data_IF_304013898915
#
_entry.id   IF_304013898915
#
_cell.length_a   1.000
_cell.length_b   1.000
_cell.length_c   1.000
_cell.angle_alpha   90.00
_cell.angle_beta   90.00
_cell.angle_gamma   90.00
#
_symmetry.space_group_name_H-M   'P 1'
#
loop_
_entity.id
_entity.type
_entity.pdbx_description
1 polymer ?
#
# COMPACT_ATOMS: atom_id res chain seq x y z
N UNK A 1 23.23 -25.30 -17.47
CA UNK A 1 22.04 -24.03 -17.05
C UNK A 1 21.20 -23.95 -18.32
N UNK A 2 20.14 -23.80 -18.01
CA UNK A 2 18.89 -23.58 -19.06
C UNK A 2 19.14 -21.81 -18.78
N UNK A 3 18.68 -21.63 -20.16
CA UNK A 3 18.03 -19.82 -20.28
C UNK A 3 17.10 -20.19 -21.15
N UNK A 4 15.70 -19.44 -21.12
CA UNK A 4 14.89 -19.39 -21.74
C UNK A 4 14.60 -18.10 -22.24
N UNK A 5 13.26 -17.76 -22.87
CA UNK A 5 12.49 -16.24 -23.20
C UNK A 5 12.44 -16.22 -21.41
N UNK A 6 12.33 -14.55 -21.43
CA UNK A 6 11.51 -13.96 -20.22
C UNK A 6 10.07 -14.30 -20.60
N UNK A 7 9.05 -14.33 -20.43
CA UNK A 7 7.43 -14.34 -20.89
C UNK A 7 6.42 -13.57 -20.01
N UNK A 8 7.34 -12.47 -19.10
CA UNK A 8 6.56 -11.29 -18.10
C UNK A 8 7.45 -10.41 -18.33
N UNK A 9 6.63 -9.49 -17.68
CA UNK A 9 7.25 -8.20 -17.49
C UNK A 9 8.12 -7.97 -16.26
N UNK A 10 9.32 -7.19 -16.28
CA UNK A 10 10.33 -7.05 -15.40
C UNK A 10 10.02 -5.83 -14.33
N UNK A 11 9.40 -5.28 -15.38
CA UNK A 11 8.49 -3.79 -14.72
C UNK A 11 7.64 -3.09 -15.01
N UNK A 12 6.79 -2.40 -14.32
CA UNK A 12 5.79 -2.00 -14.83
C UNK A 12 5.34 -0.44 -14.34
N UNK A 13 5.13 0.72 -15.12
CA UNK A 13 4.92 2.30 -14.87
C UNK A 13 3.45 2.53 -15.37
N UNK A 14 3.20 2.68 -14.50
CA UNK A 14 1.63 4.12 -15.32
C UNK A 14 1.26 4.80 -14.04
N UNK A 15 0.90 5.73 -14.92
CA UNK A 15 -0.34 6.94 -14.53
C UNK A 15 -1.98 6.51 -14.00
N UNK A 16 -2.44 7.13 -12.87
CA UNK A 16 -3.72 6.89 -12.55
C UNK A 16 -4.77 8.30 -12.37
N UNK A 17 -5.89 8.13 -12.48
CA UNK A 17 -6.69 9.25 -11.87
C UNK A 17 -7.77 8.52 -11.24
N UNK A 18 -7.81 8.96 -10.04
CA UNK A 18 -8.78 8.30 -8.76
C UNK A 18 -9.80 8.86 -8.89
N UNK A 19 -11.21 8.73 -8.30
CA UNK A 19 -12.44 9.38 -8.88
C UNK A 19 -12.53 10.22 -7.73
N UNK A 20 -11.74 10.46 -7.01
CA UNK A 20 -11.86 11.85 -6.74
C UNK A 20 -11.33 13.13 -6.72
N UNK A 21 -10.40 12.59 -8.33
CA UNK A 21 -9.70 13.75 -9.05
C UNK A 21 -8.15 13.90 -8.52
N UNK A 22 -7.56 12.75 -7.50
CA UNK A 22 -6.23 13.02 -7.04
C UNK A 22 -5.21 11.96 -8.44
N UNK A 23 -4.54 12.38 -8.75
CA UNK A 23 -3.11 11.58 -9.55
C UNK A 23 -2.25 10.57 -8.64
N UNK A 24 -2.54 9.59 -9.63
CA UNK A 24 -1.44 8.48 -8.99
C UNK A 24 -0.17 8.11 -9.93
N UNK A 25 1.11 8.08 -9.36
CA UNK A 25 1.66 7.69 -9.86
C UNK A 25 2.45 5.69 -9.84
N UNK A 26 2.66 4.76 -9.99
CA UNK A 26 2.97 3.59 -9.82
C UNK A 26 4.17 3.22 -10.63
N UNK A 27 5.20 2.30 -9.95
CA UNK A 27 6.31 1.97 -10.14
C UNK A 27 6.28 0.62 -9.62
N UNK A 28 6.25 -0.61 -10.21
CA UNK A 28 6.93 -1.59 -9.72
C UNK A 28 7.91 -2.06 -10.39
N UNK A 29 8.75 -2.83 -10.09
CA UNK A 29 9.90 -3.46 -10.42
C UNK A 29 10.81 -4.38 -9.83
N UNK A 30 11.33 -5.27 -10.35
CA UNK A 30 12.26 -6.58 -10.16
C UNK A 30 13.81 -5.62 -10.12
N UNK A 31 14.23 -4.94 -10.49
CA UNK A 31 15.25 -4.35 -11.52
C UNK A 31 15.80 -3.46 -10.68
N UNK A 32 15.29 -3.07 -9.62
CA UNK A 32 15.79 -1.64 -8.72
C UNK A 32 17.13 -1.92 -7.79
N UNK A 33 17.61 -2.37 -7.97
CA UNK A 33 19.55 -2.66 -7.66
C UNK A 33 19.30 -1.75 -6.63
N UNK A 34 19.65 -2.46 -5.47
CA UNK A 34 19.91 -2.43 -4.06
C UNK A 34 18.69 -2.44 -3.58
N UNK A 35 17.46 -2.24 -3.56
CA UNK A 35 16.10 -2.28 -2.99
C UNK A 35 15.99 -3.61 -2.75
N UNK A 36 15.58 -4.28 -1.22
CA UNK A 36 15.36 -5.39 -1.29
C UNK A 36 13.87 -5.54 -1.31
N UNK A 37 13.15 -5.10 -0.44
CA UNK A 37 11.83 -5.09 -0.47
C UNK A 37 11.23 -4.08 0.22
N UNK A 38 11.25 -2.40 -0.60
CA UNK A 38 10.72 -1.31 -0.74
C UNK A 38 9.71 -0.71 -1.10
N UNK A 39 8.71 -0.93 -0.60
CA UNK A 39 7.26 -0.74 -0.88
C UNK A 39 6.52 0.75 -0.14
N UNK A 40 6.87 1.81 -1.02
CA UNK A 40 7.16 2.85 -0.79
C UNK A 40 5.54 3.67 -1.35
N UNK A 41 5.22 4.26 -0.57
CA UNK A 41 3.88 5.64 -0.30
C UNK A 41 3.90 6.59 -0.13
N UNK A 42 3.29 7.48 -0.94
CA UNK A 42 3.15 8.80 -0.39
C UNK A 42 1.71 9.43 -0.93
N UNK A 43 1.35 9.77 0.07
CA UNK A 43 -0.27 10.62 -0.43
C UNK A 43 0.39 12.11 0.01
N UNK A 44 -0.03 13.21 -0.73
CA UNK A 44 -0.17 14.63 -0.72
C UNK A 44 -1.95 15.07 -0.31
N UNK A 45 -2.29 15.64 0.14
CA UNK A 45 -3.40 16.16 0.67
C UNK A 45 -3.55 17.91 0.84
N UNK A 46 -4.31 18.39 0.58
CA UNK A 46 -4.49 19.68 1.05
C UNK A 46 -4.32 20.31 2.58
N UNK A 47 -4.71 19.41 3.57
CA UNK A 47 -4.31 19.80 4.61
C UNK A 47 -2.92 18.75 5.51
N UNK A 48 -2.62 18.40 4.89
CA UNK A 48 -1.10 17.34 4.95
C UNK A 48 -0.32 16.77 4.16
N UNK A 49 0.39 15.76 4.34
CA UNK A 49 1.36 14.53 3.91
C UNK A 49 1.45 13.27 4.64
N UNK A 50 1.50 11.78 4.20
CA UNK A 50 1.75 10.67 4.86
C UNK A 50 2.82 9.93 3.77
N UNK A 51 3.58 9.60 4.26
CA UNK A 51 4.98 8.81 3.86
C UNK A 51 5.26 7.39 4.73
N UNK A 52 5.67 6.69 3.93
CA UNK A 52 5.74 4.83 4.26
C UNK A 52 6.83 4.33 3.24
N UNK A 53 7.74 3.94 3.78
CA UNK A 53 9.08 3.12 3.44
C UNK A 53 8.88 1.31 4.06
N UNK A 54 8.16 0.46 3.44
CA UNK A 54 8.26 -0.95 4.14
C UNK A 54 9.89 -1.43 4.55
N UNK A 55 10.69 -0.94 4.21
CA UNK A 55 11.83 -1.27 4.65
C UNK A 55 12.39 -0.98 5.69
N UNK A 56 11.70 0.62 6.26
CA UNK A 56 11.76 0.75 7.70
C UNK A 56 10.27 1.00 8.37
N UNK A 57 9.22 -0.45 8.15
CA UNK A 57 7.91 -0.64 8.63
C UNK A 57 7.36 -0.29 9.67
N UNK A 58 8.35 0.18 10.78
CA UNK A 58 7.49 0.52 12.06
C UNK A 58 7.26 2.30 11.96
N UNK A 59 7.78 2.84 10.94
CA UNK A 59 7.74 4.14 10.84
C UNK A 59 6.70 5.04 10.01
N UNK A 60 5.75 5.60 10.23
CA UNK A 60 4.90 6.12 9.03
C UNK A 60 5.20 7.86 9.45
N UNK A 61 5.20 8.43 8.37
CA UNK A 61 5.44 10.02 8.44
C UNK A 61 4.52 10.96 8.18
N UNK A 62 4.43 11.57 8.65
CA UNK A 62 3.16 12.78 8.82
C UNK A 62 3.59 14.30 8.70
N UNK A 63 3.08 14.39 7.91
CA UNK A 63 3.03 16.07 7.93
C UNK A 63 1.78 16.68 8.10
N UNK A 64 1.35 17.79 9.10
CA UNK A 64 0.52 18.25 9.06
C UNK A 64 0.19 20.08 8.84
N UNK A 65 -0.26 20.50 7.25
CA UNK A 65 -0.48 21.39 6.75
C UNK A 65 -0.64 22.38 8.23
N UNK A 66 -1.35 22.73 9.10
CA UNK A 66 -1.78 23.34 9.77
C UNK A 66 -1.08 23.71 11.11
N UNK A 67 0.26 23.25 10.92
CA UNK A 67 1.22 23.70 11.69
C UNK A 67 1.98 24.90 11.22
N UNK A 68 2.91 25.70 12.20
CA UNK A 68 3.22 26.80 11.64
C UNK A 68 4.54 26.44 10.73
N UNK A 69 4.75 27.45 10.00
CA UNK A 69 5.76 27.17 8.47
C UNK A 69 6.67 26.94 9.10
N UNK A 70 7.46 27.96 10.38
CA UNK A 70 8.59 27.37 11.19
C UNK A 70 9.06 26.68 11.93
N UNK A 71 8.05 25.46 11.89
CA UNK A 71 7.90 24.10 12.66
C UNK A 71 7.49 23.04 12.08
N UNK A 72 6.43 23.20 11.01
CA UNK A 72 5.90 22.27 10.34
C UNK A 72 6.83 21.05 9.62
N UNK A 73 7.14 19.78 9.40
CA UNK A 73 7.39 18.95 8.75
C UNK A 73 7.63 17.92 8.89
N UNK A 74 7.96 16.51 8.29
CA UNK A 74 7.30 15.24 8.37
C UNK A 74 7.80 14.51 10.40
N UNK A 75 6.81 14.85 10.86
CA UNK A 75 7.50 14.04 11.74
C UNK A 75 7.26 12.24 11.61
N UNK A 76 8.43 11.84 12.32
CA UNK A 76 8.70 10.22 12.22
C UNK A 76 7.70 9.92 13.71
N UNK A 77 6.71 8.92 13.34
CA UNK A 77 6.06 8.50 14.18
C UNK A 77 6.04 7.24 14.08
N UNK A 78 6.90 6.66 15.10
CA UNK A 78 7.05 5.21 15.65
C UNK A 78 6.15 4.12 16.46
N UNK A 79 5.33 3.78 15.00
CA UNK A 79 4.54 2.74 15.06
C UNK A 79 4.42 1.59 16.38
N UNK A 80 4.47 1.78 17.56
CA UNK A 80 5.12 1.19 18.54
C UNK A 80 4.09 1.44 19.73
N UNK A 81 3.66 2.09 19.98
CA UNK A 81 2.54 2.47 20.87
C UNK A 81 1.51 1.46 20.91
N UNK A 82 0.84 1.24 22.58
CA UNK A 82 -0.38 0.41 22.42
C UNK A 82 -1.74 0.18 21.74
N UNK A 83 -1.56 1.92 21.44
CA UNK A 83 -2.59 2.64 20.97
C UNK A 83 -3.07 2.54 19.08
N UNK A 84 -1.83 2.33 18.83
CA UNK A 84 -1.62 2.18 16.91
C UNK A 84 -2.48 0.43 17.02
N UNK A 85 -2.79 0.55 16.06
CA UNK A 85 -3.18 -0.91 15.24
C UNK A 85 -2.72 -1.93 15.72
N UNK A 86 -3.43 -3.03 16.48
CA UNK A 86 -3.08 -4.52 16.52
C UNK A 86 -1.65 -4.22 17.51
N UNK A 87 -1.12 -3.00 17.95
CA UNK A 87 0.33 -3.32 18.67
C UNK A 87 0.31 -3.46 20.26
N UNK A 88 -1.06 -3.62 20.80
CA UNK A 88 -1.45 -3.68 22.55
C UNK A 88 -1.25 -4.94 22.61
N UNK A 89 -1.08 -5.74 21.76
CA UNK A 89 -1.29 -7.31 21.74
C UNK A 89 0.08 -7.93 21.57
N UNK A 90 1.07 -7.06 20.87
CA UNK A 90 2.31 -7.52 21.01
C UNK A 90 3.70 -7.14 22.24
N UNK A 91 4.63 -6.19 22.02
CA UNK A 91 6.07 -5.67 22.98
C UNK A 91 5.08 -4.22 23.48
N UNK A 92 5.91 -3.80 24.43
CA UNK A 92 5.95 -2.58 25.24
C UNK A 92 6.69 -1.48 24.11
N UNK A 93 6.40 -0.35 24.29
CA UNK A 93 6.81 0.75 22.98
C UNK A 93 8.22 0.77 22.78
N UNK A 94 8.68 1.03 21.63
CA UNK A 94 10.16 0.87 20.91
C UNK A 94 10.10 -0.44 20.97
N UNK A 95 9.71 -1.32 20.71
CA UNK A 95 9.88 -2.78 20.37
C UNK A 95 8.90 -3.34 18.96
N UNK A 96 9.61 -2.76 17.46
CA UNK A 96 9.58 -2.82 16.29
C UNK A 96 8.70 -4.80 16.03
N UNK A 97 7.90 -4.20 15.13
CA UNK A 97 7.07 -5.71 14.39
C UNK A 97 7.96 -5.82 13.04
N UNK A 98 7.70 -7.23 12.62
CA UNK A 98 8.75 -7.71 11.61
C UNK A 98 7.27 -8.04 10.59
N UNK A 99 7.75 -8.28 9.03
CA UNK A 99 7.16 -9.07 8.24
C UNK A 99 5.76 -9.79 8.69
N UNK A 100 6.24 -11.25 9.62
CA UNK A 100 5.55 -12.20 9.82
C UNK A 100 3.79 -11.30 10.39
N UNK A 101 4.26 -10.55 11.24
CA UNK A 101 3.16 -10.16 11.74
C UNK A 101 1.80 -9.12 11.42
N UNK A 102 1.78 -8.78 10.27
CA UNK A 102 0.91 -8.50 9.51
C UNK A 102 -0.23 -10.15 9.07
N UNK A 103 0.73 -11.16 9.03
CA UNK A 103 -0.36 -12.40 8.61
C UNK A 103 -0.86 -12.57 9.71
N UNK A 104 -0.03 -12.57 10.92
CA UNK A 104 -1.52 -12.85 12.74
C UNK A 104 -2.43 -11.88 12.52
N UNK A 105 -1.92 -10.45 11.85
CA UNK A 105 -3.26 -9.33 12.13
C UNK A 105 -4.29 -9.70 11.14
N UNK A 106 -4.11 -10.67 9.77
CA UNK A 106 -5.02 -11.19 9.20
C UNK A 106 -5.57 -12.30 9.47
N UNK A 107 -5.36 -12.75 10.45
CA UNK A 107 -5.48 -14.61 10.63
C UNK A 107 -6.57 -13.53 11.92
N UNK A 108 -6.47 -12.94 13.01
CA UNK A 108 -7.53 -11.87 13.61
C UNK A 108 -8.48 -11.18 13.39
N UNK A 109 -8.44 -10.67 12.35
CA UNK A 109 -9.27 -10.02 11.72
C UNK A 109 -10.19 -10.88 10.92
N UNK A 110 -9.60 -12.06 10.48
CA UNK A 110 -10.39 -13.13 9.68
C UNK A 110 -10.98 -13.79 10.70
N UNK A 111 -10.82 -14.52 11.72
CA UNK A 111 -11.40 -15.27 13.00
C UNK A 111 -12.37 -14.17 13.62
N UNK A 112 -12.44 -12.97 14.09
CA UNK A 112 -13.14 -11.90 14.35
C UNK A 112 -14.33 -12.01 13.18
N UNK A 113 -14.31 -11.78 12.23
CA UNK A 113 -15.30 -11.29 11.36
C UNK A 113 -16.34 -12.09 11.35
N UNK A 114 -15.54 -13.95 11.10
CA UNK A 114 -16.33 -15.36 10.99
C UNK A 114 -16.94 -15.49 12.29
N UNK A 115 -16.42 -15.08 13.61
CA UNK A 115 -17.41 -15.12 14.52
C UNK A 115 -18.77 -14.03 14.88
N UNK A 116 -18.48 -13.48 14.17
CA UNK A 116 -19.42 -12.19 14.17
C UNK A 116 -20.34 -12.00 13.11
N UNK A 117 -19.95 -13.08 12.22
CA UNK A 117 -21.03 -13.28 11.54
C UNK A 117 -21.03 -11.95 10.10
N UNK A 118 -19.58 -11.36 10.21
CA UNK A 118 -19.40 -9.96 9.27
C UNK A 118 -18.83 -10.43 8.24
N UNK A 119 -18.81 -9.73 7.07
CA UNK A 119 -18.05 -9.80 5.75
C UNK A 119 -16.81 -9.39 6.08
N UNK A 120 -15.50 -10.19 5.91
CA UNK A 120 -13.91 -10.14 6.26
C UNK A 120 -13.88 -9.17 4.56
N UNK A 121 -12.81 -7.60 5.30
CA UNK A 121 -12.38 -7.00 4.42
C UNK A 121 -10.36 -7.33 4.33
N UNK A 122 -9.77 -7.19 2.83
CA UNK A 122 -10.77 -7.49 1.60
C UNK A 122 -11.63 -7.90 1.62
N UNK A 123 -12.52 -8.07 0.69
CA UNK A 123 -13.59 -9.03 -0.23
C UNK A 123 -13.00 -9.71 -1.22
N UNK A 124 -13.49 -10.79 -2.35
CA UNK A 124 -13.11 -11.13 -3.22
C UNK A 124 -13.99 -9.79 -4.35
N UNK A 125 -14.65 -8.82 -4.09
CA UNK A 125 -15.25 -8.26 -4.90
C UNK A 125 -14.02 -7.34 -5.32
N UNK A 126 -13.52 -6.41 -3.85
CA UNK A 126 -12.11 -5.79 -3.86
C UNK A 126 -10.71 -6.41 -4.73
N UNK A 127 -10.75 -8.00 -4.18
CA UNK A 127 -10.21 -8.85 -5.21
C UNK A 127 -10.31 -8.55 -6.65
N UNK A 128 -11.07 -8.59 -6.92
CA UNK A 128 -11.76 -8.71 -8.78
C UNK A 128 -11.44 -7.15 -8.91
N UNK A 129 -11.76 -6.13 -7.92
CA UNK A 129 -12.08 -4.81 -8.78
C UNK A 129 -10.40 -4.49 -8.71
N UNK A 130 -9.02 -4.72 -7.83
CA UNK A 130 -7.95 -5.27 -8.24
C UNK A 130 -7.46 -5.10 -9.29
N UNK A 131 -7.44 -6.90 -9.50
CA UNK A 131 -7.54 -7.14 -10.92
C UNK A 131 -7.67 -6.53 -12.12
N UNK A 132 -9.32 -5.80 -12.24
CA UNK A 132 -9.58 -5.08 -13.56
C UNK A 132 -8.91 -4.18 -13.34
N UNK A 133 -7.72 -3.14 -12.46
CA UNK A 133 -6.81 -2.75 -13.11
C UNK A 133 -5.47 -3.07 -13.34
N UNK A 134 -4.97 -4.18 -12.67
CA UNK A 134 -3.96 -5.07 -13.66
C UNK A 134 -4.07 -5.41 -14.75
N UNK A 135 -5.48 -5.71 -15.24
CA UNK A 135 -5.66 -5.66 -16.94
C UNK A 135 -6.14 -4.69 -17.74
N UNK A 136 -6.09 -3.43 -16.80
CA UNK A 136 -6.23 -2.89 -18.09
C UNK A 136 -4.59 -1.81 -18.19
N UNK A 137 -4.04 -1.94 -17.11
CA UNK A 137 -2.30 -1.62 -16.90
C UNK A 137 -2.04 -2.47 -18.28
N UNK A 138 -2.05 -4.04 -18.04
CA UNK A 138 -1.42 -4.48 -19.59
C UNK A 138 -2.23 -3.83 -20.50
N UNK A 139 -3.30 -3.78 -20.42
CA UNK A 139 -3.56 -3.93 -22.25
C UNK A 139 -3.79 -2.20 -22.34
N UNK A 140 -3.40 -1.42 -21.39
CA UNK A 140 -2.82 0.40 -21.99
C UNK A 140 -1.22 0.29 -22.48
N UNK A 141 -0.48 -0.98 -21.89
CA UNK A 141 0.57 -0.87 -22.55
C UNK A 141 0.94 -1.65 -23.64
N UNK A 142 -0.07 -2.41 -24.18
CA UNK A 142 -0.17 -2.56 -25.41
C UNK A 142 -0.72 -2.16 -26.27
N UNK A 143 -1.80 -1.21 -26.23
CA UNK A 143 -2.59 -0.86 -27.06
C UNK A 143 -2.12 1.02 -27.21
N UNK A 144 -1.29 0.99 -25.82
CA UNK A 144 -0.74 2.34 -25.91
C UNK A 144 -2.13 3.57 -25.54
N UNK A 145 -2.95 3.09 -25.17
CA UNK A 145 -3.90 4.26 -24.68
C UNK A 145 -4.60 4.09 -23.18
N UNK A 146 -4.86 5.16 -22.99
CA UNK A 146 -5.65 5.15 -21.55
C UNK A 146 -6.76 3.74 -21.63
N UNK A 147 -7.10 3.14 -20.25
CA UNK A 147 -7.76 2.52 -20.16
C UNK A 147 -8.72 3.01 -18.97
N UNK A 148 -10.19 3.16 -19.07
CA UNK A 148 -11.13 3.03 -18.12
C UNK A 148 -11.32 1.91 -17.42
N UNK A 149 -11.28 1.94 -15.66
CA UNK A 149 -11.36 1.16 -14.63
C UNK A 149 -13.07 0.67 -14.67
N UNK A 150 -13.47 -0.39 -15.40
CA UNK A 150 -14.83 -0.86 -14.57
C UNK A 150 -15.20 -1.11 -13.52
N UNK A 151 -16.11 -0.28 -12.85
CA UNK A 151 -16.25 -0.22 -11.08
C UNK A 151 -16.87 -1.56 -10.58
N UNK A 152 -16.74 -2.36 -10.05
CA UNK A 152 -17.96 -3.43 -9.25
C UNK A 152 -18.74 -2.52 -8.86
N UNK A 153 -20.08 -3.00 -9.09
CA UNK A 153 -21.07 -2.21 -8.19
C UNK A 153 -21.06 -2.47 -6.60
N UNK A 154 -21.16 -1.74 -6.02
CA UNK A 154 -20.83 -1.90 -4.52
C UNK A 154 -22.36 -2.54 -4.20
#
# INVERSE_FOLDING_TARGET
EGRGPVTVDDAAVFIARFTGGGLGVFEATRFATGRKNAIRIEINGSAGSLAFDFEDMNVLELFDATEPAETAGFRRILVTEPGHPYVGAWWPPGHGLGYEHGFTHQVVDLVRAIAEGTQPEPSFADGLQVQRVLAAVETSSDTRTWQAIERTAS
#
